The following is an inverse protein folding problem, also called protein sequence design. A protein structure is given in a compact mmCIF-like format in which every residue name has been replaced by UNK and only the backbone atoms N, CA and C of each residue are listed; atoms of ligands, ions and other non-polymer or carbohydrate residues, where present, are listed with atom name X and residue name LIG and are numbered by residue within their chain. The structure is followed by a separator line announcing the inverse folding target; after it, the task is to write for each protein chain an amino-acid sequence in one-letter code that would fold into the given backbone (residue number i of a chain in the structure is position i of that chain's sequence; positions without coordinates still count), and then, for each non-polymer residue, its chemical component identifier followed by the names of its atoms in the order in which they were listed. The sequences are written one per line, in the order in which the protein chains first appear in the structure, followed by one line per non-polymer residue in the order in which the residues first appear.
data_IF_429081234817
#
_entry.id   IF_429081234817
#
_cell.length_a   1.000
_cell.length_b   1.000
_cell.length_c   1.000
_cell.angle_alpha   90.00
_cell.angle_beta   90.00
_cell.angle_gamma   90.00
#
_symmetry.space_group_name_H-M   'P 1'
#
loop_
_entity.id
_entity.type
_entity.pdbx_description
1 polymer ?
#
# COMPACT_ATOMS: atom_id res chain seq x y z
N UNK A 1 -25.06 27.06 -12.76
CA UNK A 1 -24.71 25.98 -12.14
C UNK A 1 -25.08 25.70 -10.78
N UNK A 2 -25.74 25.08 -10.18
CA UNK A 2 -26.06 24.40 -8.66
C UNK A 2 -24.90 24.35 -7.98
N UNK A 3 -25.09 24.90 -6.62
CA UNK A 3 -24.18 24.97 -5.68
C UNK A 3 -23.75 23.56 -5.93
N UNK A 4 -24.42 22.19 -5.42
CA UNK A 4 -24.13 21.50 -5.48
C UNK A 4 -23.32 20.24 -6.67
N UNK A 5 -23.69 21.10 -8.20
CA UNK A 5 -22.24 20.27 -9.19
C UNK A 5 -20.64 20.86 -8.51
N UNK A 6 -21.33 22.22 -8.31
CA UNK A 6 -19.53 22.93 -7.71
C UNK A 6 -19.08 21.78 -6.90
N UNK A 7 -19.37 21.33 -5.85
CA UNK A 7 -18.81 21.20 -4.83
C UNK A 7 -18.72 19.49 -5.62
N UNK A 8 -19.85 18.68 -5.82
CA UNK A 8 -19.05 17.66 -6.88
C UNK A 8 -17.82 17.77 -7.61
N UNK A 9 -17.61 19.13 -8.59
CA UNK A 9 -16.51 19.12 -9.43
C UNK A 9 -15.49 19.25 -8.24
N UNK A 10 -14.92 19.96 -7.19
CA UNK A 10 -14.31 20.33 -6.61
C UNK A 10 -13.75 19.37 -5.94
N UNK A 11 -14.78 18.43 -5.11
CA UNK A 11 -14.31 17.00 -4.58
C UNK A 11 -13.46 15.80 -5.49
N UNK A 12 -14.16 15.81 -6.29
CA UNK A 12 -13.14 15.05 -7.42
C UNK A 12 -11.93 15.83 -7.63
N UNK A 13 -12.10 16.85 -8.39
CA UNK A 13 -11.17 17.59 -8.00
C UNK A 13 -9.18 17.60 -7.22
N UNK A 14 -9.73 17.37 -5.92
CA UNK A 14 -9.07 17.17 -4.55
C UNK A 14 -8.89 15.73 -4.60
N UNK A 15 -9.69 14.93 -5.26
CA UNK A 15 -9.30 13.60 -4.92
C UNK A 15 -8.23 12.95 -5.50
N UNK A 16 -8.55 13.50 -7.12
CA UNK A 16 -7.57 13.75 -8.01
C UNK A 16 -6.15 14.31 -8.06
N UNK A 17 -5.88 15.29 -7.26
CA UNK A 17 -4.49 15.70 -6.71
C UNK A 17 -3.95 15.20 -5.69
N UNK A 18 -4.93 14.14 -4.66
CA UNK A 18 -4.08 13.44 -4.20
C UNK A 18 -3.93 11.79 -4.71
N UNK A 19 -4.62 11.65 -5.51
CA UNK A 19 -4.53 9.94 -5.95
C UNK A 19 -3.44 9.95 -7.26
N UNK A 20 -3.10 10.89 -7.28
CA UNK A 20 -2.24 11.00 -8.77
C UNK A 20 -0.94 10.74 -8.26
N UNK A 21 -0.50 11.46 -7.62
CA UNK A 21 1.01 11.85 -6.87
C UNK A 21 1.37 10.78 -5.79
N UNK A 22 -0.11 9.94 -5.25
CA UNK A 22 0.17 8.91 -4.76
C UNK A 22 0.62 7.49 -5.42
N UNK A 23 -0.13 7.63 -6.53
CA UNK A 23 0.33 6.45 -7.47
C UNK A 23 1.52 6.29 -7.84
N UNK A 24 1.74 7.79 -8.48
CA UNK A 24 3.24 8.10 -9.30
C UNK A 24 4.53 7.53 -8.29
N UNK A 25 4.34 8.01 -6.60
CA UNK A 25 5.32 7.84 -5.95
C UNK A 25 5.31 6.46 -5.78
N UNK A 26 4.41 5.28 -5.68
CA UNK A 26 4.16 4.23 -5.49
C UNK A 26 5.10 3.30 -6.40
N UNK A 27 4.69 3.82 -7.89
CA UNK A 27 5.12 3.51 -9.30
C UNK A 27 6.92 3.61 -8.73
N UNK A 28 7.05 4.91 -8.65
CA UNK A 28 8.56 5.03 -8.48
C UNK A 28 9.49 3.65 -7.62
N UNK A 29 8.65 3.91 -6.09
CA UNK A 29 8.97 2.77 -5.61
C UNK A 29 9.04 1.46 -5.81
N UNK A 30 7.96 1.09 -6.89
CA UNK A 30 8.15 -0.05 -7.55
C UNK A 30 9.30 -0.69 -7.98
N UNK A 31 9.33 0.45 -9.31
CA UNK A 31 10.84 0.72 -9.96
C UNK A 31 12.51 0.20 -8.96
N UNK A 32 12.19 1.44 -8.28
CA UNK A 32 13.31 1.37 -7.23
C UNK A 32 13.67 0.19 -6.73
N UNK A 33 12.51 -0.48 -6.34
CA UNK A 33 13.07 -1.77 -5.33
C UNK A 33 12.60 -3.16 -6.44
N UNK A 34 12.54 -3.20 -7.38
CA UNK A 34 12.42 -4.03 -8.81
C UNK A 34 11.04 -5.63 -8.39
N UNK A 35 10.06 -4.55 -7.87
CA UNK A 35 8.80 -4.59 -7.60
C UNK A 35 8.00 -5.09 -9.02
N UNK A 36 6.68 -5.38 -9.11
CA UNK A 36 6.38 -7.09 -8.77
C UNK A 36 7.62 -8.21 -9.20
N UNK A 37 7.95 -8.73 -8.38
CA UNK A 37 8.84 -10.05 -8.71
C UNK A 37 8.11 -11.21 -9.34
N UNK A 38 8.76 -12.16 -10.14
CA UNK A 38 8.08 -13.38 -10.66
C UNK A 38 7.66 -14.20 -9.32
N UNK A 39 8.66 -14.17 -8.58
CA UNK A 39 8.28 -15.33 -7.46
C UNK A 39 8.61 -14.49 -6.12
N UNK A 40 7.49 -13.81 -5.74
CA UNK A 40 7.68 -13.05 -4.68
C UNK A 40 6.88 -13.93 -3.65
N UNK A 41 7.44 -13.60 -2.29
CA UNK A 41 7.32 -14.81 -1.10
C UNK A 41 6.61 -13.93 0.25
N UNK A 42 6.53 -14.32 1.28
CA UNK A 42 6.13 -13.90 2.43
C UNK A 42 7.25 -13.25 3.17
N UNK A 43 8.48 -13.64 3.15
CA UNK A 43 9.92 -12.85 2.82
C UNK A 43 10.13 -11.44 2.34
N UNK A 44 9.56 -11.52 1.10
CA UNK A 44 9.25 -10.32 0.42
C UNK A 44 8.46 -8.89 1.05
N UNK A 45 7.52 -9.74 1.94
CA UNK A 45 6.19 -8.72 2.49
C UNK A 45 6.95 -8.62 3.78
N UNK A 46 8.00 -9.16 4.57
CA UNK A 46 8.69 -8.57 5.41
C UNK A 46 9.94 -7.62 5.39
N UNK A 47 9.97 -8.05 4.49
CA UNK A 47 11.49 -6.52 3.47
C UNK A 47 10.46 -5.50 3.23
N UNK A 48 9.42 -5.40 2.70
CA UNK A 48 9.04 -4.75 2.46
C UNK A 48 8.49 -3.55 3.37
N UNK A 49 8.25 -4.14 4.66
CA UNK A 49 7.46 -3.57 6.00
C UNK A 49 8.86 -2.98 6.46
N UNK A 50 10.51 -3.70 6.34
CA UNK A 50 11.29 -3.03 6.52
C UNK A 50 11.66 -2.12 6.05
N UNK A 51 11.31 -1.77 4.86
CA UNK A 51 12.24 -0.41 4.30
C UNK A 51 10.66 0.71 4.24
N UNK A 52 9.77 0.57 5.03
CA UNK A 52 8.48 1.04 5.86
C UNK A 52 7.58 1.67 4.62
N UNK A 53 7.79 0.62 3.67
CA UNK A 53 6.56 0.46 2.13
C UNK A 53 5.18 -0.30 2.33
N UNK A 54 4.35 -0.35 3.40
CA UNK A 54 3.49 -0.61 3.66
C UNK A 54 2.06 -1.18 2.30
N UNK A 55 2.27 -0.02 1.55
CA UNK A 55 0.76 -0.18 0.87
C UNK A 55 1.75 -1.52 -0.09
N UNK A 56 3.07 -1.43 -0.52
CA UNK A 56 3.82 -2.30 -1.09
C UNK A 56 4.27 -3.41 -0.80
N UNK A 57 4.18 -4.06 0.73
CA UNK A 57 4.07 -5.02 1.32
C UNK A 57 2.42 -5.88 1.30
N UNK A 58 1.65 -4.91 1.43
CA UNK A 58 -0.12 -5.53 1.20
C UNK A 58 -0.34 -5.78 -0.07
N UNK A 59 0.56 -5.22 -1.52
CA UNK A 59 0.29 -5.72 -2.72
C UNK A 59 0.51 -6.84 -2.66
N UNK A 60 2.33 -7.09 -2.23
CA UNK A 60 2.94 -8.38 -2.72
C UNK A 60 2.23 -9.41 -1.38
N UNK A 61 1.69 -8.91 -0.31
CA UNK A 61 0.69 -10.78 0.34
C UNK A 61 -0.10 -10.78 -0.76
N UNK A 62 -0.92 -9.91 -1.41
CA UNK A 62 -2.18 -10.30 -1.72
C UNK A 62 -1.91 -10.72 -3.06
N UNK A 63 -0.47 -10.89 -3.80
CA UNK A 63 -0.12 -11.74 -5.13
C UNK A 63 0.61 -12.99 -4.49
N UNK A 64 1.11 -13.08 -3.29
CA UNK A 64 1.85 -14.20 -3.18
C UNK A 64 0.78 -15.28 -2.65
N UNK A 65 -0.59 -14.91 -1.29
CA UNK A 65 -1.10 -15.74 -1.37
C UNK A 65 -2.68 -15.69 -1.82
N UNK A 66 -3.52 -14.63 -2.64
CA UNK A 66 -3.97 -14.73 -3.34
C UNK A 66 -5.51 -14.36 -2.35
N UNK A 67 -5.52 -13.53 -1.47
CA UNK A 67 -5.92 -13.19 -0.34
C UNK A 67 -6.31 -11.46 -0.30
N UNK A 68 -7.27 -11.56 0.63
CA UNK A 68 -7.98 -9.93 0.87
C UNK A 68 -7.54 -8.80 0.91
N UNK A 69 -7.64 -7.85 0.63
CA UNK A 69 -7.09 -6.34 1.06
C UNK A 69 -7.33 -6.53 3.06
N UNK A 70 -7.95 -7.07 3.70
CA UNK A 70 -8.46 -6.93 4.86
C UNK A 70 -7.59 -7.98 5.78
N UNK A 71 -7.46 -9.20 4.73
CA UNK A 71 -5.91 -10.19 4.73
C UNK A 71 -4.98 -9.62 5.52
N UNK A 72 -4.31 -8.64 4.04
CA UNK A 72 -3.13 -8.43 3.93
C UNK A 72 -2.88 -7.45 5.00
N UNK A 73 -3.93 -6.33 5.38
CA UNK A 73 -3.50 -5.20 6.65
C UNK A 73 -4.00 -6.18 7.96
N UNK A 74 -4.60 -7.05 8.22
CA UNK A 74 -4.74 -8.05 9.64
C UNK A 74 -3.22 -8.47 9.72
N UNK A 75 -2.68 -9.36 8.45
CA UNK A 75 -1.44 -9.76 8.71
C UNK A 75 0.04 -8.98 9.00
N UNK A 76 -0.34 -7.62 8.16
CA UNK A 76 1.01 -6.71 8.25
C UNK A 76 0.63 -6.40 9.75
N UNK A 77 -0.37 -5.65 10.17
CA UNK A 77 -0.84 -5.24 11.59
C UNK A 77 -0.52 -6.17 13.22
N UNK A 78 -0.07 -7.32 12.59
CA UNK A 78 0.17 -8.59 13.09
C UNK A 78 1.92 -8.34 13.36
N UNK A 79 2.32 -8.59 12.12
CA UNK A 79 3.66 -8.45 12.04
C UNK A 79 4.51 -7.30 12.82
N UNK A 80 3.45 -6.00 13.11
CA UNK A 80 4.20 -4.93 13.62
C UNK A 80 4.03 -4.84 14.93
N UNK A 81 3.22 -5.53 15.61
CA UNK A 81 2.88 -5.70 16.95
C UNK A 81 4.03 -6.83 17.58
N UNK A 82 4.32 -7.68 16.63
CA UNK A 82 5.01 -8.72 17.22
C UNK A 82 6.67 -7.80 17.30
N UNK A 83 6.90 -7.31 16.44
CA UNK A 83 8.13 -6.60 15.70
C UNK A 83 7.99 -5.07 17.66
N UNK A 84 6.82 -4.39 17.56
CA UNK A 84 6.87 -3.72 18.62
C UNK A 84 7.25 -4.45 20.49
N UNK A 85 6.95 -6.07 20.42
CA UNK A 85 6.77 -6.42 21.86
C UNK A 85 8.30 -7.10 21.87
N UNK A 86 9.28 -7.25 20.65
CA UNK A 86 10.42 -7.66 20.73
C UNK A 86 11.24 -6.98 21.23
N UNK A 87 10.91 -5.45 21.23
CA UNK A 87 11.77 -3.78 21.23
C UNK A 87 11.60 -3.82 22.35
N UNK A 88 11.16 -4.38 23.53
CA UNK A 88 10.70 -4.42 25.03
C UNK A 88 11.49 -5.16 26.04
#
# INVERSE_FOLDING_TARGET
MDLSSLIIVFTCVLILIIAIPTLYTLRKRERELGYPKQHETLADVQFLLEQNEEILAQSCFRRVTGGSYHQAKAYIAHIKRQKSQERK
#
